data_IF_884238091323
#
_entry.id   IF_884238091323
#
_cell.length_a   1.000
_cell.length_b   1.000
_cell.length_c   1.000
_cell.angle_alpha   90.00
_cell.angle_beta   90.00
_cell.angle_gamma   90.00
#
_symmetry.space_group_name_H-M   'P 1'
#
loop_
_entity.id
_entity.type
_entity.pdbx_description
1 polymer ?
#
# COMPACT_ATOMS: atom_id res chain seq x y z
N UNK A 1 26.33 14.62 -0.49
CA UNK A 1 27.02 13.41 -0.80
C UNK A 1 25.92 12.75 -1.74
N UNK A 2 25.83 12.48 -2.73
CA UNK A 2 25.06 11.73 -3.64
C UNK A 2 25.70 10.87 -4.71
N UNK A 3 25.46 9.20 -5.03
CA UNK A 3 25.77 9.00 -5.58
C UNK A 3 25.90 6.98 -5.70
N UNK A 4 25.78 6.53 -6.31
CA UNK A 4 24.98 4.72 -6.71
C UNK A 4 26.36 4.18 -5.59
N UNK A 5 27.39 4.76 -5.57
CA UNK A 5 28.19 4.26 -4.44
C UNK A 5 28.08 3.87 -3.13
N UNK A 6 26.71 5.36 -2.73
CA UNK A 6 26.13 5.21 -1.21
C UNK A 6 25.15 4.22 -1.26
N UNK A 7 24.29 3.95 -2.21
CA UNK A 7 23.16 2.72 -2.75
C UNK A 7 24.20 1.04 -2.20
N UNK A 8 25.34 1.00 -3.03
CA UNK A 8 25.97 -0.57 -3.06
C UNK A 8 26.11 -0.63 -1.40
N UNK A 9 26.67 -0.46 -0.28
CA UNK A 9 26.71 -0.41 1.12
C UNK A 9 25.51 -1.40 1.38
N UNK A 10 24.05 -0.92 1.22
CA UNK A 10 22.83 -0.72 1.57
C UNK A 10 22.60 -2.18 1.05
N UNK A 11 22.60 -2.43 0.37
CA UNK A 11 22.17 -3.06 -1.14
C UNK A 11 23.31 -4.87 -0.50
N UNK A 12 24.66 -4.62 -0.31
CA UNK A 12 25.50 -5.80 0.38
C UNK A 12 25.16 -5.59 2.02
N UNK A 13 24.43 -4.81 2.52
CA UNK A 13 24.31 -5.19 3.92
C UNK A 13 23.09 -5.96 4.07
N UNK A 14 21.76 -5.74 3.45
CA UNK A 14 20.43 -6.33 3.21
C UNK A 14 21.08 -7.71 3.02
N UNK A 15 22.39 -8.05 1.50
CA UNK A 15 22.00 -9.54 1.50
C UNK A 15 23.11 -10.47 2.81
N UNK A 16 24.02 -9.89 3.40
CA UNK A 16 24.46 -10.21 4.63
C UNK A 16 23.52 -10.72 5.17
N UNK A 17 21.84 -9.75 5.98
CA UNK A 17 21.13 -10.22 6.47
C UNK A 17 20.28 -11.01 5.78
N UNK A 18 20.37 -11.30 4.58
CA UNK A 18 19.72 -12.51 4.21
C UNK A 18 20.11 -14.01 3.98
N UNK A 19 21.77 -14.18 4.28
CA UNK A 19 22.63 -15.21 4.14
C UNK A 19 22.58 -15.64 5.89
N UNK A 20 22.87 -14.27 6.50
CA UNK A 20 22.34 -14.83 8.22
C UNK A 20 21.26 -15.23 8.04
N UNK A 21 19.82 -14.83 7.68
CA UNK A 21 19.15 -16.12 8.01
C UNK A 21 18.15 -17.16 7.25
N UNK A 22 18.67 -16.74 5.97
CA UNK A 22 18.80 -18.12 5.31
C UNK A 22 20.20 -18.48 4.99
N UNK A 23 20.71 -19.88 5.69
CA UNK A 23 22.04 -20.21 5.42
C UNK A 23 22.35 -20.66 3.93
N UNK A 24 21.16 -21.23 3.71
CA UNK A 24 21.04 -22.28 2.43
C UNK A 24 20.81 -21.15 1.35
N UNK A 25 20.72 -20.38 1.13
CA UNK A 25 20.17 -19.15 0.22
C UNK A 25 21.02 -19.24 -0.99
N UNK A 26 20.58 -19.63 -1.83
CA UNK A 26 21.60 -19.36 -3.58
C UNK A 26 21.44 -18.04 -4.10
N UNK A 27 22.69 -17.38 -4.28
CA UNK A 27 22.69 -16.18 -5.39
C UNK A 27 21.74 -15.97 -5.85
N UNK A 28 21.04 -17.27 -7.42
CA UNK A 28 19.99 -16.51 -8.10
C UNK A 28 18.96 -16.37 -6.97
N UNK A 29 18.38 -17.34 -5.69
CA UNK A 29 17.34 -16.45 -5.02
C UNK A 29 17.72 -15.32 -4.25
N UNK A 30 18.99 -15.05 -3.73
CA UNK A 30 18.85 -13.89 -3.67
C UNK A 30 18.62 -12.77 -4.22
N UNK A 31 19.09 -12.76 -5.47
CA UNK A 31 18.64 -12.09 -6.89
C UNK A 31 16.95 -11.69 -6.97
N UNK A 32 16.38 -12.81 -7.22
CA UNK A 32 14.80 -12.93 -7.05
C UNK A 32 14.07 -12.49 -5.94
N UNK A 33 14.50 -12.15 -4.84
CA UNK A 33 14.13 -12.02 -3.05
C UNK A 33 14.52 -10.63 -3.69
N UNK A 34 15.68 -10.05 -4.08
CA UNK A 34 15.46 -8.53 -3.83
C UNK A 34 14.83 -7.52 -5.11
N UNK A 35 14.59 -8.43 -6.60
CA UNK A 35 14.19 -8.12 -7.06
C UNK A 35 12.28 -8.10 -7.13
N UNK A 36 11.83 -9.41 -6.56
CA UNK A 36 9.86 -9.09 -6.30
C UNK A 36 9.87 -8.53 -4.97
N UNK A 37 10.69 -8.18 -3.67
CA UNK A 37 9.97 -7.21 -2.74
C UNK A 37 11.03 -6.15 -2.91
N UNK A 38 10.22 -5.56 -4.22
CA UNK A 38 10.48 -3.87 -4.48
C UNK A 38 9.08 -3.16 -3.81
N UNK A 39 9.76 -1.74 -3.82
CA UNK A 39 8.88 -0.49 -3.75
C UNK A 39 9.12 -0.08 -4.36
N UNK A 40 8.03 0.06 -5.98
CA UNK A 40 8.31 0.25 -7.13
C UNK A 40 8.37 1.93 -7.12
N UNK A 41 9.48 2.80 -7.60
CA UNK A 41 9.68 4.04 -7.51
C UNK A 41 9.36 5.16 -9.03
N UNK A 42 8.97 3.92 -9.99
CA UNK A 42 9.42 4.41 -10.94
C UNK A 42 7.91 3.81 -11.95
N UNK A 43 7.96 3.37 -13.00
CA UNK A 43 7.08 2.94 -14.18
C UNK A 43 6.92 0.91 -13.99
N UNK A 44 5.52 1.01 -14.00
CA UNK A 44 5.50 -0.75 -14.30
C UNK A 44 6.26 -1.50 -14.22
N UNK A 45 7.26 -2.32 -13.93
CA UNK A 45 8.01 -3.33 -14.42
C UNK A 45 9.58 -2.64 -14.18
N UNK A 46 10.94 -3.56 -14.66
CA UNK A 46 11.85 -3.12 -14.51
C UNK A 46 12.09 -1.45 -15.82
N UNK A 47 12.40 -0.52 -14.85
CA UNK A 47 12.76 0.17 -15.41
C UNK A 47 14.33 0.60 -15.96
N UNK A 48 15.00 1.26 -16.69
CA UNK A 48 16.42 1.63 -16.58
C UNK A 48 17.26 2.51 -15.61
N UNK A 49 16.54 3.07 -14.57
CA UNK A 49 16.79 4.18 -14.07
C UNK A 49 16.40 3.47 -12.84
N UNK A 50 16.23 3.15 -12.13
CA UNK A 50 15.99 1.76 -10.51
C UNK A 50 15.51 0.83 -10.68
N UNK A 51 15.68 0.08 -12.36
CA UNK A 51 15.18 -1.24 -12.23
C UNK A 51 14.31 -1.86 -12.19
N UNK A 52 14.21 -3.13 -10.98
CA UNK A 52 13.32 -3.43 -10.38
C UNK A 52 12.43 -2.58 -9.22
N UNK A 53 13.02 -1.38 -8.85
CA UNK A 53 12.87 -0.23 -7.88
C UNK A 53 13.70 -0.68 -6.66
N UNK A 54 13.33 0.05 -5.29
CA UNK A 54 13.81 0.15 -4.14
C UNK A 54 13.42 -1.17 -3.09
N UNK A 55 14.33 -2.01 -3.15
CA UNK A 55 14.23 -3.21 -2.15
C UNK A 55 13.59 -3.15 -0.68
N UNK A 56 12.46 -3.78 -0.63
CA UNK A 56 12.21 -3.16 1.29
C UNK A 56 12.94 -4.43 1.86
N UNK A 57 13.47 -4.37 2.88
CA UNK A 57 14.82 -4.85 3.63
C UNK A 57 13.43 -5.77 4.51
N UNK A 58 12.56 -5.25 5.29
CA UNK A 58 11.50 -5.98 5.46
C UNK A 58 10.87 -7.33 5.06
N UNK A 59 10.55 -6.59 3.46
CA UNK A 59 9.64 -8.00 3.16
C UNK A 59 10.65 -8.79 2.33
N UNK A 60 12.02 -8.52 2.25
CA UNK A 60 13.26 -9.12 1.13
C UNK A 60 13.55 -10.13 2.48
N UNK A 61 13.33 -10.09 3.65
CA UNK A 61 13.92 -10.80 4.98
C UNK A 61 12.89 -11.67 5.42
N UNK A 62 11.57 -10.98 4.98
CA UNK A 62 10.72 -11.98 5.93
C UNK A 62 9.52 -12.96 4.68
N UNK A 63 9.56 -12.56 3.41
CA UNK A 63 9.24 -13.51 2.04
C UNK A 63 7.53 -12.85 2.06
N UNK A 64 7.56 -11.70 2.71
CA UNK A 64 5.93 -10.86 2.37
C UNK A 64 6.13 -9.32 3.18
N UNK A 65 5.68 -8.66 1.76
CA UNK A 65 5.38 -7.31 2.25
C UNK A 65 4.80 -7.00 3.84
N UNK A 66 4.95 -5.87 4.54
CA UNK A 66 4.06 -5.46 5.44
C UNK A 66 2.85 -5.45 5.23
N UNK A 67 1.72 -5.98 5.89
CA UNK A 67 0.02 -5.70 5.04
C UNK A 67 0.02 -4.54 5.10
N UNK A 68 0.56 -3.57 5.06
CA UNK A 68 -0.49 -1.97 5.68
C UNK A 68 0.70 -0.91 4.50
N UNK A 69 1.77 -1.77 3.43
CA UNK A 69 2.60 -0.61 2.63
C UNK A 69 2.08 -0.28 1.68
N UNK A 70 1.33 -1.36 0.77
CA UNK A 70 -0.08 -1.08 0.28
C UNK A 70 -1.42 -0.97 -0.25
N UNK A 71 -1.83 -0.18 1.63
CA UNK A 71 -2.78 0.26 1.62
C UNK A 71 -3.11 1.84 1.59
N UNK A 72 -3.86 1.70 0.74
CA UNK A 72 -4.23 3.09 0.39
C UNK A 72 -5.88 3.63 0.86
N UNK A 73 -5.66 4.63 1.69
CA UNK A 73 -6.82 5.26 2.53
C UNK A 73 -7.13 6.66 1.23
N UNK A 74 -8.36 6.87 1.18
CA UNK A 74 -9.04 7.49 0.89
C UNK A 74 -10.62 7.89 0.72
N UNK A 75 -10.70 9.57 0.42
CA UNK A 75 -12.13 10.21 1.08
C UNK A 75 -12.56 10.25 -0.13
N UNK A 76 -14.08 9.55 -0.53
CA UNK A 76 -14.88 9.57 -1.61
C UNK A 76 -16.06 10.46 -1.08
N UNK A 77 -16.44 10.92 -2.73
CA UNK A 77 -17.88 11.77 -2.23
C UNK A 77 -18.46 10.41 -3.31
N UNK A 78 -20.02 10.38 -2.64
CA UNK A 78 -20.86 9.83 -3.25
C UNK A 78 -21.84 10.66 -4.46
N UNK A 79 -21.73 11.90 -4.50
CA UNK A 79 -22.63 12.67 -4.95
C UNK A 79 -22.38 13.20 -6.50
N UNK A 80 -21.01 13.48 -6.06
CA UNK A 80 -20.33 13.51 -7.53
C UNK A 80 -19.45 12.63 -8.51
N UNK A 81 -19.35 11.65 -7.84
CA UNK A 81 -18.65 10.35 -8.11
C UNK A 81 -17.25 10.40 -8.37
N UNK A 82 -16.72 10.86 -6.72
CA UNK A 82 -15.31 11.57 -7.10
C UNK A 82 -14.37 11.39 -5.71
N UNK A 83 -13.15 10.77 -6.16
CA UNK A 83 -12.23 10.78 -4.55
C UNK A 83 -11.79 11.95 -4.65
N UNK A 84 -11.59 12.63 -3.09
CA UNK A 84 -11.36 13.91 -3.06
C UNK A 84 -9.65 14.04 -2.39
N UNK A 85 -9.33 13.10 -1.62
CA UNK A 85 -8.02 13.07 -1.35
C UNK A 85 -7.94 11.28 -1.44
N UNK A 86 -6.30 10.95 -1.17
CA UNK A 86 -5.57 9.80 -0.50
C UNK A 86 -4.59 10.19 0.33
N UNK A 87 -4.53 8.94 1.25
CA UNK A 87 -2.76 9.06 1.97
C UNK A 87 -2.70 7.67 2.35
N UNK A 88 -1.47 7.12 2.24
CA UNK A 88 -0.87 5.68 3.29
C UNK A 88 -1.05 6.07 4.41
N UNK A 89 -1.32 4.77 5.13
CA UNK A 89 -1.34 4.77 6.70
C UNK A 89 -0.02 4.27 6.94
N UNK A 90 1.00 4.64 7.93
CA UNK A 90 1.85 4.29 8.18
C UNK A 90 2.07 2.69 9.17
N UNK A 91 3.07 2.12 9.56
CA UNK A 91 3.18 0.82 9.86
C UNK A 91 1.86 0.80 10.81
N UNK A 92 1.92 1.75 11.24
CA UNK A 92 0.99 1.50 12.60
C UNK A 92 -0.78 1.71 12.27
N UNK A 93 -0.93 1.95 10.98
CA UNK A 93 -2.43 1.85 10.33
C UNK A 93 -2.79 3.36 10.47
N UNK A 94 -1.61 4.13 11.18
CA UNK A 94 -2.66 5.48 11.40
C UNK A 94 -2.34 6.09 9.66
N UNK A 95 -3.30 7.35 9.48
CA UNK A 95 -2.97 7.96 8.48
C UNK A 95 -4.00 9.43 8.56
N UNK A 96 -3.22 10.29 7.93
CA UNK A 96 -3.72 11.56 7.72
C UNK A 96 -4.18 11.53 6.12
N UNK A 97 -5.21 12.50 6.35
CA UNK A 97 -5.90 13.21 5.29
C UNK A 97 -6.12 14.52 5.24
N UNK A 98 -5.63 15.14 4.49
CA UNK A 98 -5.58 16.99 4.30
C UNK A 98 -6.26 17.64 3.37
N UNK A 99 -6.97 19.18 3.60
CA UNK A 99 -7.37 19.87 2.01
C UNK A 99 -8.23 18.86 1.67
N UNK A 100 -9.31 18.39 2.68
CA UNK A 100 -10.90 17.94 2.12
C UNK A 100 -11.75 19.28 2.27
N UNK A 101 -12.50 19.74 1.35
CA UNK A 101 -14.08 20.20 1.44
C UNK A 101 -14.73 19.92 2.53
N UNK A 102 -15.32 21.09 3.52
CA UNK A 102 -16.46 20.44 4.29
C UNK A 102 -17.54 19.68 3.24
N UNK A 103 -17.58 18.84 4.06
CA UNK A 103 -19.06 17.42 3.42
C UNK A 103 -19.12 16.48 4.06
N UNK A 104 -19.90 15.55 3.54
CA UNK A 104 -20.28 14.05 3.90
C UNK A 104 -19.53 13.38 2.77
N UNK A 105 -18.67 12.63 3.57
CA UNK A 105 -17.98 11.65 2.59
C UNK A 105 -17.51 10.22 2.91
N UNK A 106 -17.85 8.72 1.81
CA UNK A 106 -16.84 7.89 2.65
C UNK A 106 -15.84 8.02 3.15
N UNK A 107 -15.13 7.11 3.92
CA UNK A 107 -13.57 7.26 4.16
C UNK A 107 -13.80 5.40 3.62
N UNK A 108 -12.22 5.26 2.99
CA UNK A 108 -12.24 3.98 2.02
C UNK A 108 -11.09 3.67 2.35
N UNK A 109 -10.36 2.15 2.59
CA UNK A 109 -8.77 1.64 2.31
C UNK A 109 -9.30 0.11 1.98
N UNK A 110 -8.20 0.10 0.60
CA UNK A 110 -8.10 -1.10 0.53
C UNK A 110 -6.31 -1.21 0.24
N UNK A 111 -6.13 -2.51 0.17
CA UNK A 111 -4.32 -3.13 0.50
C UNK A 111 -4.21 -3.92 -0.92
N UNK A 112 -3.84 -3.15 -2.11
CA UNK A 112 -3.30 -3.69 -3.22
C UNK A 112 -1.99 -4.54 -3.27
N UNK A 113 -2.79 -5.76 -2.83
CA UNK A 113 -1.68 -7.09 -3.05
C UNK A 113 -0.62 -7.41 -3.96
N UNK A 114 -1.44 -7.25 -5.64
CA UNK A 114 -0.85 -6.66 -6.75
C UNK A 114 -0.16 -5.88 -6.95
N UNK A 115 -0.61 -4.45 -6.57
CA UNK A 115 0.56 -3.33 -7.13
C UNK A 115 -0.56 -3.09 -8.57
N UNK A 116 -1.30 -3.41 -8.52
CA UNK A 116 -2.10 -2.71 -10.20
C UNK A 116 -2.88 -1.61 -9.69
N UNK A 117 -2.96 -0.92 -8.57
CA UNK A 117 -3.70 0.38 -8.03
C UNK A 117 -4.86 0.47 -8.70
N UNK A 118 -5.57 -1.02 -8.96
CA UNK A 118 -7.34 -1.31 -8.83
C UNK A 118 -7.41 -2.15 -7.12
N UNK A 119 -9.05 -2.27 -7.37
CA UNK A 119 -9.55 -3.36 -6.25
C UNK A 119 -9.62 -4.61 -6.51
N UNK A 120 -9.11 -5.64 -6.84
CA UNK A 120 -10.03 -6.71 -7.41
C UNK A 120 -9.93 -8.01 -6.13
N UNK A 121 -9.95 -9.63 -6.49
CA UNK A 121 -10.37 -10.97 -5.50
C UNK A 121 -9.23 -11.17 -4.77
N UNK A 122 -8.04 -10.34 -5.06
CA UNK A 122 -7.09 -10.68 -3.58
C UNK A 122 -6.85 -9.79 -2.86
N UNK A 123 -7.27 -8.68 -3.25
CA UNK A 123 -7.14 -7.37 -2.19
C UNK A 123 -7.93 -7.15 -1.01
N UNK A 124 -8.01 -6.69 0.07
CA UNK A 124 -8.42 -6.85 1.35
C UNK A 124 -9.12 -5.02 1.23
N UNK A 125 -10.25 -4.70 1.43
CA UNK A 125 -10.71 -3.74 1.81
C UNK A 125 -11.77 -2.94 2.52
N UNK A 126 -11.79 -2.04 2.96
CA UNK A 126 -12.50 -1.38 4.35
C UNK A 126 -12.92 0.01 4.29
N UNK A 127 -14.46 0.21 4.76
CA UNK A 127 -14.76 1.84 4.77
C UNK A 127 -15.56 2.05 5.71
N UNK A 128 -15.95 3.15 5.58
CA UNK A 128 -16.89 3.79 6.52
C UNK A 128 -18.16 4.68 5.34
N UNK A 129 -18.98 4.59 5.98
CA UNK A 129 -19.96 5.20 4.83
C UNK A 129 -20.48 6.91 4.83
N UNK A 130 -20.43 7.50 6.42
CA UNK A 130 -20.70 8.34 6.66
C UNK A 130 -19.92 8.75 7.57
N UNK A 131 -19.05 10.35 6.82
CA UNK A 131 -17.94 10.25 7.47
C UNK A 131 -18.37 12.09 7.19
N UNK A 132 -18.55 13.04 8.11
CA UNK A 132 -18.60 14.40 7.85
C UNK A 132 -17.48 15.35 8.10
N UNK A 133 -16.89 15.88 7.53
CA UNK A 133 -16.08 16.68 7.43
C UNK A 133 -16.54 18.28 7.86
N UNK A 134 -16.07 18.84 8.88
CA UNK A 134 -16.21 20.39 9.13
C UNK A 134 -14.95 21.43 8.47
N UNK A 135 -15.50 22.57 8.53
CA UNK A 135 -14.27 23.69 8.25
C UNK A 135 -13.52 23.83 9.41
N UNK A 136 -12.16 23.38 9.13
CA UNK A 136 -11.01 23.85 10.17
C UNK A 136 -11.16 22.98 11.56
N UNK A 137 -11.93 21.70 11.44
CA UNK A 137 -12.20 21.20 11.93
C UNK A 137 -11.44 19.53 12.16
N UNK A 138 -10.58 19.05 12.91
CA UNK A 138 -10.00 17.21 12.62
C UNK A 138 -11.14 16.16 12.70
N UNK A 139 -11.33 15.68 11.79
CA UNK A 139 -12.30 14.30 12.36
C UNK A 139 -11.55 13.11 12.45
N UNK A 140 -11.39 12.22 13.74
CA UNK A 140 -10.53 11.55 14.36
C UNK A 140 -11.21 10.17 14.25
N UNK A 141 -10.25 9.43 14.86
CA UNK A 141 -10.67 8.10 15.44
C UNK A 141 -11.74 6.99 13.66
N UNK A 142 -11.42 7.82 12.73
CA UNK A 142 -12.15 6.96 11.82
C UNK A 142 -10.98 5.37 11.53
N UNK A 143 -11.42 4.02 12.15
CA UNK A 143 -10.96 2.75 12.18
C UNK A 143 -11.81 2.93 10.93
N UNK A 144 -10.71 1.45 9.50
CA UNK A 144 -11.36 0.76 8.75
C UNK A 144 -10.56 -0.57 8.99
N UNK A 145 -11.78 -1.47 8.88
CA UNK A 145 -10.96 -2.76 9.27
C UNK A 145 -11.17 -3.33 7.29
N UNK A 146 -9.96 -4.05 7.23
CA UNK A 146 -10.03 -4.44 6.00
C UNK A 146 -9.94 -5.92 5.59
N UNK A 147 -11.55 -6.50 4.76
CA UNK A 147 -11.72 -8.04 4.54
C UNK A 147 -11.82 -7.76 3.15
N UNK A 148 -11.43 -9.59 3.16
CA UNK A 148 -11.21 -9.64 1.69
C UNK A 148 -12.80 -10.19 1.01
N UNK A 149 -13.02 -9.79 -0.04
CA UNK A 149 -14.44 -10.48 -0.56
C UNK A 149 -15.11 -11.61 0.04
N UNK A 150 -14.54 -12.50 0.09
CA UNK A 150 -14.46 -14.39 0.60
C UNK A 150 -14.96 -14.26 2.00
N UNK A 151 -14.04 -13.57 2.98
CA UNK A 151 -14.32 -12.84 4.23
C UNK A 151 -15.85 -12.06 4.34
N UNK A 152 -16.31 -11.45 3.66
CA UNK A 152 -17.10 -10.53 3.55
C UNK A 152 -18.55 -11.29 2.82
N UNK A 153 -18.82 -12.34 1.97
CA UNK A 153 -19.45 -12.96 1.49
C UNK A 153 -20.15 -12.12 0.44
N UNK A 154 -19.51 -11.19 0.35
CA UNK A 154 -19.88 -9.86 -0.97
C UNK A 154 -19.21 -9.72 -2.15
N UNK A 155 -19.62 -9.85 -3.54
CA UNK A 155 -18.64 -10.08 -4.23
C UNK A 155 -17.79 -8.57 -4.92
N UNK A 156 -16.96 -8.48 -5.72
CA UNK A 156 -16.53 -6.91 -5.84
C UNK A 156 -17.48 -5.91 -6.62
N UNK A 157 -18.33 -6.71 -7.36
CA UNK A 157 -18.85 -5.70 -8.06
C UNK A 157 -19.89 -5.00 -7.00
N UNK A 158 -20.49 -6.16 -6.26
CA UNK A 158 -21.00 -5.20 -4.82
C UNK A 158 -20.51 -4.31 -4.05
N UNK A 159 -18.74 -4.52 -3.81
CA UNK A 159 -18.05 -3.82 -3.06
C UNK A 159 -17.96 -2.95 -3.65
N UNK A 160 -17.60 -2.80 -4.89
CA UNK A 160 -17.38 -1.41 -5.62
C UNK A 160 -18.59 -0.20 -5.80
N UNK A 161 -19.60 -1.14 -5.73
CA UNK A 161 -21.15 -0.60 -6.10
C UNK A 161 -21.31 0.16 -4.43
N UNK A 162 -20.83 -0.31 -3.50
CA UNK A 162 -20.79 0.55 -1.97
C UNK A 162 -19.93 1.37 -2.14
N UNK A 163 -18.97 1.55 -2.25
CA UNK A 163 -18.11 2.40 -2.17
C UNK A 163 -18.06 3.33 -3.24
N UNK A 164 -18.70 2.90 -4.74
CA UNK A 164 -18.50 3.96 -5.77
C UNK A 164 -19.97 3.87 -6.23
N UNK A 165 -20.95 4.66 -6.42
CA UNK A 165 -22.47 4.44 -7.26
C UNK A 165 -22.46 3.79 -8.30
#
# INVERSE_FOLDING_TARGET
>A
MSGTSMAAPHISGLVALLYSRYPDITPSEVREKLQKFVIDKGALNKDDFHGYGMPDSYAVLNDKFDQLYETKVFVYQRKSDSISAFSYPNRSGNYIITNIQPGNYSVCAFLDKNMNGYVDTEDKFGYVESVTINAGMVTENINLELLSPQETGITIEEYLTKVLP
#
